data_IF_652355903855
#
_entry.id   IF_652355903855
#
_cell.length_a   1.000
_cell.length_b   1.000
_cell.length_c   1.000
_cell.angle_alpha   90.00
_cell.angle_beta   90.00
_cell.angle_gamma   90.00
#
_symmetry.space_group_name_H-M   'P 1'
#
loop_
_entity.id
_entity.type
_entity.pdbx_description
1 polymer ?
#
# COMPACT_ATOMS: atom_id res chain seq x y z
N UNK A 1 -8.55 -0.49 -14.19
CA UNK A 1 -8.91 0.50 -12.70
C UNK A 1 -10.56 1.09 -12.98
N UNK A 2 -11.01 0.72 -11.91
CA UNK A 2 -12.13 2.08 -11.58
C UNK A 2 -11.66 3.03 -10.48
N UNK A 3 -12.10 3.74 -10.25
CA UNK A 3 -11.33 4.95 -9.44
C UNK A 3 -12.40 5.47 -8.58
N UNK A 4 -11.81 6.34 -7.44
CA UNK A 4 -12.69 7.14 -6.71
C UNK A 4 -14.10 5.80 -6.04
N UNK A 5 -13.35 5.04 -5.48
CA UNK A 5 -14.17 3.87 -4.87
C UNK A 5 -14.88 3.21 -5.73
N UNK A 6 -14.99 3.36 -7.23
CA UNK A 6 -15.71 2.79 -8.12
C UNK A 6 -16.60 3.83 -8.68
N UNK A 7 -17.13 4.98 -8.02
CA UNK A 7 -17.37 5.98 -8.86
C UNK A 7 -17.06 6.04 -10.18
N UNK A 8 -16.51 6.47 -10.45
CA UNK A 8 -14.93 7.32 -11.67
C UNK A 8 -15.06 6.22 -12.79
N UNK A 9 -15.63 6.25 -14.00
CA UNK A 9 -14.69 5.97 -14.95
C UNK A 9 -13.64 6.62 -15.95
N UNK A 10 -12.68 5.97 -15.56
CA UNK A 10 -11.46 6.76 -16.83
C UNK A 10 -11.67 5.85 -17.94
N UNK A 11 -10.84 6.65 -19.18
CA UNK A 11 -10.72 6.40 -20.20
C UNK A 11 -9.53 5.67 -20.01
N UNK A 12 -9.19 4.90 -21.53
CA UNK A 12 -7.79 4.31 -21.31
C UNK A 12 -7.60 4.68 -23.12
N UNK A 13 -5.81 4.34 -22.57
CA UNK A 13 -5.10 5.02 -24.22
C UNK A 13 -4.28 3.36 -24.20
N UNK A 14 -3.98 2.96 -24.81
CA UNK A 14 -3.08 2.07 -25.43
C UNK A 14 -2.27 2.08 -26.24
N UNK A 15 -1.33 1.80 -25.57
CA UNK A 15 0.42 2.33 -26.28
C UNK A 15 1.01 0.51 -26.75
N UNK A 16 2.22 0.90 -27.28
CA UNK A 16 2.73 0.07 -27.78
C UNK A 16 3.73 -0.91 -26.45
N UNK A 17 3.86 -0.18 -25.64
CA UNK A 17 4.50 -0.88 -24.09
C UNK A 17 3.38 -1.20 -22.94
N UNK A 18 1.83 -0.80 -23.34
CA UNK A 18 0.73 -1.06 -22.23
C UNK A 18 -0.71 -0.40 -22.52
N UNK A 19 -0.54 0.10 -21.28
CA UNK A 19 -2.10 1.19 -21.14
C UNK A 19 -2.39 1.99 -19.69
N UNK A 20 -2.51 2.91 -20.42
CA UNK A 20 -2.80 4.31 -19.70
C UNK A 20 -4.16 4.47 -19.51
N UNK A 21 -4.27 4.31 -18.13
CA UNK A 21 -6.03 5.25 -17.92
C UNK A 21 -6.05 6.39 -16.86
N UNK A 22 -6.96 7.07 -17.63
CA UNK A 22 -7.14 8.65 -16.65
C UNK A 22 -8.18 8.89 -16.65
N UNK A 23 -8.34 9.83 -15.51
CA UNK A 23 -9.88 10.30 -15.00
C UNK A 23 -10.05 11.54 -15.40
N UNK A 24 -11.43 12.13 -15.35
CA UNK A 24 -11.48 13.57 -16.05
C UNK A 24 -10.89 14.36 -14.73
N UNK A 25 -10.51 14.21 -14.10
CA UNK A 25 -9.77 14.75 -13.09
C UNK A 25 -8.46 14.72 -12.96
N UNK A 26 -8.21 14.55 -13.88
CA UNK A 26 -6.73 14.13 -14.39
C UNK A 26 -5.49 12.94 -13.63
N UNK A 27 -6.45 12.19 -12.90
CA UNK A 27 -5.37 10.77 -12.15
C UNK A 27 -5.08 9.88 -13.45
N UNK A 28 -3.75 9.60 -12.87
CA UNK A 28 -3.02 8.59 -13.94
C UNK A 28 -2.57 7.57 -13.30
N UNK A 29 -3.23 5.56 -14.05
CA UNK A 29 -2.27 4.88 -13.86
C UNK A 29 -1.97 4.44 -15.01
N UNK A 30 -0.77 3.83 -15.01
CA UNK A 30 0.07 3.25 -16.08
C UNK A 30 0.41 1.66 -16.00
N UNK A 31 -0.24 0.78 -16.76
CA UNK A 31 0.23 -0.39 -16.76
C UNK A 31 1.00 -0.59 -18.03
N UNK A 32 2.75 -0.97 -17.82
CA UNK A 32 3.73 -1.41 -18.59
C UNK A 32 3.57 -2.56 -18.74
N UNK A 33 3.87 -3.16 -19.77
CA UNK A 33 4.42 -4.81 -20.16
C UNK A 33 5.48 -5.07 -21.15
N UNK A 34 6.85 -5.83 -20.27
CA UNK A 34 7.82 -5.86 -21.09
C UNK A 34 7.84 -6.65 -22.51
N UNK A 35 6.56 -6.77 -22.70
CA UNK A 35 6.11 -7.34 -24.06
C UNK A 35 4.82 -6.50 -24.60
N UNK A 36 4.69 -6.42 -26.12
CA UNK A 36 3.79 -6.08 -27.02
C UNK A 36 2.39 -7.29 -26.42
N UNK A 37 1.31 -6.87 -26.21
CA UNK A 37 -0.02 -7.10 -25.59
C UNK A 37 -0.83 -7.13 -26.30
N UNK A 38 -1.98 -7.71 -26.76
CA UNK A 38 -3.03 -7.33 -27.54
C UNK A 38 -4.40 -7.16 -26.45
N UNK A 39 -4.44 -5.59 -26.18
CA UNK A 39 -5.90 -5.38 -25.38
C UNK A 39 -7.03 -5.09 -25.60
N UNK A 40 -7.87 -5.77 -25.35
CA UNK A 40 -8.92 -5.38 -25.39
C UNK A 40 -10.07 -4.94 -24.43
N UNK A 41 -10.96 -4.21 -24.64
CA UNK A 41 -12.11 -4.00 -23.82
C UNK A 41 -12.74 -5.04 -22.89
N UNK A 42 -12.90 -4.89 -21.77
CA UNK A 42 -14.14 -5.46 -21.32
C UNK A 42 -15.59 -5.08 -21.03
N UNK A 43 -16.30 -6.00 -21.37
CA UNK A 43 -17.97 -5.56 -20.60
C UNK A 43 -17.84 -5.13 -19.18
N UNK A 44 -18.33 -3.69 -19.12
CA UNK A 44 -18.44 -3.50 -17.66
C UNK A 44 -17.34 -2.29 -17.17
N UNK A 45 -16.64 -2.47 -18.11
CA UNK A 45 -14.92 -1.24 -18.07
C UNK A 45 -14.13 -1.71 -17.93
N UNK A 46 -12.92 -1.25 -17.94
CA UNK A 46 -11.41 -1.58 -17.58
C UNK A 46 -10.93 -2.66 -19.32
N UNK A 47 -9.58 -2.78 -19.46
CA UNK A 47 -9.19 -3.36 -20.29
C UNK A 47 -8.19 -4.97 -19.94
N UNK A 48 -8.09 -6.18 -20.79
CA UNK A 48 -7.55 -7.07 -20.60
C UNK A 48 -6.82 -7.47 -22.03
N UNK A 49 -5.99 -8.59 -21.31
CA UNK A 49 -4.59 -8.86 -22.08
C UNK A 49 -4.56 -10.22 -21.69
N UNK A 50 -4.13 -11.01 -23.11
CA UNK A 50 -3.74 -12.49 -22.58
C UNK A 50 -2.32 -12.72 -23.10
N UNK A 51 -1.74 -13.74 -22.38
CA UNK A 51 -0.33 -14.13 -22.80
C UNK A 51 0.01 -14.99 -21.52
N UNK A 52 0.80 -15.89 -22.76
CA UNK A 52 1.42 -17.24 -22.06
C UNK A 52 2.67 -16.61 -21.45
N UNK A 53 3.46 -17.73 -20.62
CA UNK A 53 4.59 -17.10 -20.05
C UNK A 53 5.19 -18.50 -20.20
N UNK A 54 6.03 -18.55 -20.80
CA UNK A 54 7.13 -19.93 -21.04
C UNK A 54 8.07 -19.61 -20.08
N UNK A 55 9.01 -21.30 -19.07
CA UNK A 55 9.94 -21.21 -18.54
C UNK A 55 11.10 -20.38 -19.16
N UNK A 56 12.03 -19.68 -17.83
CA UNK A 56 12.92 -19.07 -18.11
C UNK A 56 12.86 -17.49 -19.38
N UNK A 57 11.34 -17.46 -19.53
CA UNK A 57 10.58 -15.99 -20.16
C UNK A 57 10.43 -15.39 -19.33
N UNK A 58 10.69 -14.05 -17.84
CA UNK A 58 10.10 -13.38 -17.42
C UNK A 58 9.05 -12.61 -18.04
N UNK A 59 8.17 -12.31 -17.61
CA UNK A 59 6.82 -10.72 -18.31
C UNK A 59 7.28 -10.43 -16.54
N UNK A 60 7.50 -9.14 -17.27
CA UNK A 60 7.45 -7.51 -16.28
C UNK A 60 6.08 -6.88 -16.52
N UNK A 61 5.47 -6.48 -15.35
CA UNK A 61 4.65 -5.93 -15.36
C UNK A 61 4.57 -4.68 -14.51
N UNK A 62 4.29 -3.22 -14.83
CA UNK A 62 4.53 -2.36 -13.84
C UNK A 62 3.20 -1.56 -13.82
N UNK A 63 3.11 -1.45 -12.70
CA UNK A 63 1.89 -0.45 -12.70
C UNK A 63 2.03 0.79 -11.55
N UNK A 64 2.14 1.91 -12.26
CA UNK A 64 2.37 3.12 -11.80
C UNK A 64 1.26 3.86 -11.54
N UNK A 65 1.53 4.53 -10.75
CA UNK A 65 0.65 5.99 -10.68
C UNK A 65 0.73 7.69 -10.79
N UNK A 66 0.29 8.44 -11.29
CA UNK A 66 0.71 9.56 -11.45
C UNK A 66 1.55 9.84 -12.81
N UNK A 67 1.53 8.93 -13.86
CA UNK A 67 2.80 8.96 -14.69
C UNK A 67 1.86 9.29 -16.06
N UNK A 68 2.55 10.84 -17.06
CA UNK A 68 1.80 10.75 -18.14
C UNK A 68 2.33 10.11 -19.19
N UNK A 69 2.86 9.48 -18.96
CA UNK A 69 3.25 8.46 -20.42
C UNK A 69 3.36 7.19 -20.18
N UNK A 70 2.90 6.05 -21.66
CA UNK A 70 3.69 4.61 -21.11
C UNK A 70 5.23 4.65 -21.41
N UNK A 71 5.94 4.22 -20.32
CA UNK A 71 6.93 3.62 -20.73
C UNK A 71 7.34 2.82 -20.85
N UNK A 72 8.21 2.22 -21.50
CA UNK A 72 9.02 1.26 -21.93
C UNK A 72 9.16 0.08 -20.22
N UNK A 73 9.65 -1.17 -20.14
CA UNK A 73 9.68 -1.46 -19.08
C UNK A 73 10.68 -1.49 -17.79
N UNK A 74 12.00 -1.27 -19.03
CA UNK A 74 13.48 -1.26 -18.92
C UNK A 74 13.51 0.49 -18.20
N UNK A 75 12.48 1.49 -18.28
CA UNK A 75 12.88 2.55 -17.44
C UNK A 75 12.71 2.56 -16.56
N UNK A 76 12.12 1.41 -15.43
CA UNK A 76 11.74 1.24 -14.39
C UNK A 76 12.82 0.75 -13.55
N UNK A 77 13.46 -0.28 -14.67
CA UNK A 77 14.43 -1.17 -13.83
C UNK A 77 13.87 -2.05 -12.83
N UNK A 78 12.81 -3.07 -13.66
CA UNK A 78 12.09 -4.02 -12.30
C UNK A 78 12.91 -4.98 -11.73
N UNK A 79 13.96 -5.55 -12.24
CA UNK A 79 14.80 -6.35 -12.02
C UNK A 79 15.90 -5.51 -10.74
N UNK A 80 15.98 -4.51 -10.45
CA UNK A 80 16.61 -3.84 -9.57
C UNK A 80 15.84 -3.51 -8.18
N UNK A 81 14.35 -3.06 -8.58
CA UNK A 81 13.62 -2.56 -7.61
C UNK A 81 13.48 -4.33 -7.20
N UNK A 82 13.70 -5.37 -7.60
CA UNK A 82 13.14 -6.23 -7.10
C UNK A 82 14.33 -7.13 -6.16
N UNK A 83 15.53 -6.36 -6.72
CA UNK A 83 16.72 -7.12 -5.86
C UNK A 83 16.80 -6.38 -4.58
N UNK A 84 16.48 -4.88 -4.84
CA UNK A 84 16.98 -4.06 -3.21
C UNK A 84 15.46 -4.13 -2.40
N UNK A 85 14.47 -4.60 -2.83
CA UNK A 85 13.29 -4.50 -2.06
C UNK A 85 13.54 -6.24 -1.32
N UNK A 86 14.12 -7.25 -1.87
CA UNK A 86 14.22 -8.80 -1.40
C UNK A 86 15.44 -8.22 -0.27
N UNK A 87 16.52 -7.15 -0.36
CA UNK A 87 17.76 -6.94 -0.34
C UNK A 87 16.87 -6.31 1.41
N UNK A 88 16.21 -5.34 0.99
CA UNK A 88 15.98 -4.55 2.27
C UNK A 88 15.10 -5.06 3.43
N UNK A 89 14.26 -6.01 2.83
CA UNK A 89 13.16 -7.37 3.68
C UNK A 89 14.09 -8.30 4.33
N UNK A 90 15.37 -8.96 3.60
CA UNK A 90 16.11 -9.68 4.24
C UNK A 90 17.11 -8.94 5.43
N UNK A 91 17.33 -7.68 5.66
CA UNK A 91 18.55 -6.80 6.46
C UNK A 91 16.82 -6.64 7.57
N UNK A 92 16.12 -6.11 6.91
CA UNK A 92 14.33 -5.85 8.43
C UNK A 92 14.56 -7.57 9.20
N UNK A 93 14.40 -8.52 8.46
CA UNK A 93 13.96 -9.85 9.08
C UNK A 93 15.62 -10.21 9.88
N UNK A 94 16.51 -9.89 9.43
CA UNK A 94 17.70 -10.53 10.21
C UNK A 94 18.05 -9.52 11.38
N UNK A 95 17.17 -8.21 11.60
CA UNK A 95 17.70 -7.75 13.22
C UNK A 95 15.96 -8.05 13.84
N UNK A 96 15.86 -9.24 13.81
CA UNK A 96 14.76 -9.60 14.90
C UNK A 96 15.14 -10.77 16.00
N UNK A 97 14.84 -9.77 17.29
CA UNK A 97 15.66 -10.23 18.32
C UNK A 97 14.21 -10.98 19.02
N UNK A 98 14.26 -12.22 18.70
CA UNK A 98 13.67 -13.45 19.20
C UNK A 98 13.96 -14.68 19.02
N UNK A 99 14.62 -15.39 20.16
CA UNK A 99 15.39 -16.82 20.06
C UNK A 99 13.71 -17.92 20.56
N UNK A 100 12.99 -17.58 20.47
CA UNK A 100 11.89 -18.45 21.62
C UNK A 100 11.58 -19.47 20.29
N UNK A 101 10.51 -20.53 20.48
CA UNK A 101 10.34 -21.24 19.94
C UNK A 101 9.50 -21.15 18.83
N UNK A 102 8.83 -19.97 18.53
CA UNK A 102 7.86 -19.37 17.82
C UNK A 102 8.38 -18.37 16.78
N UNK A 103 9.75 -18.72 16.62
CA UNK A 103 10.50 -17.63 15.70
C UNK A 103 9.92 -17.46 13.86
N UNK A 104 9.49 -18.41 13.52
CA UNK A 104 9.01 -18.30 12.08
C UNK A 104 7.68 -16.95 12.18
N UNK A 105 6.79 -17.52 13.22
CA UNK A 105 5.58 -17.04 13.76
C UNK A 105 5.91 -15.66 13.87
N UNK A 106 6.53 -14.93 14.53
CA UNK A 106 7.27 -13.98 15.27
C UNK A 106 7.25 -13.27 14.08
N UNK A 107 8.34 -13.47 13.34
CA UNK A 107 8.88 -12.48 12.07
C UNK A 107 7.86 -12.45 11.33
N UNK A 108 6.97 -13.51 10.84
CA UNK A 108 5.67 -12.84 10.02
C UNK A 108 5.44 -11.79 10.47
N UNK A 109 4.32 -11.89 11.70
CA UNK A 109 3.82 -11.25 12.38
C UNK A 109 4.30 -9.74 11.99
N UNK A 110 5.40 -9.56 11.92
CA UNK A 110 6.59 -8.36 12.11
C UNK A 110 6.79 -7.86 10.95
N UNK A 111 7.23 -8.80 10.06
CA UNK A 111 7.10 -8.56 8.85
C UNK A 111 5.36 -7.47 8.00
N UNK A 112 4.48 -8.27 8.79
CA UNK A 112 3.16 -7.60 8.26
C UNK A 112 3.08 -6.70 8.74
N UNK A 113 3.13 -6.45 10.44
CA UNK A 113 3.33 -4.87 11.21
C UNK A 113 4.30 -4.07 10.22
N UNK A 114 5.36 -4.19 9.98
CA UNK A 114 6.29 -3.57 9.31
C UNK A 114 5.60 -3.02 7.59
N UNK A 115 4.72 -3.68 7.22
CA UNK A 115 3.81 -3.11 5.82
C UNK A 115 2.77 -2.23 6.73
N UNK A 116 2.72 -1.97 7.39
CA UNK A 116 1.51 -1.24 7.91
C UNK A 116 1.82 0.66 8.30
N UNK A 117 3.36 0.42 8.14
CA UNK A 117 4.11 1.08 8.55
C UNK A 117 4.06 2.61 7.12
N UNK A 118 3.61 3.86 7.74
CA UNK A 118 3.39 4.55 6.41
C UNK A 118 4.77 5.48 6.48
N UNK A 119 5.98 4.87 5.62
CA UNK A 119 7.24 5.38 6.11
C UNK A 119 7.44 7.08 6.02
N UNK A 120 7.09 7.86 5.25
CA UNK A 120 7.37 9.20 5.47
C UNK A 120 7.35 10.00 6.91
N UNK A 121 6.05 9.30 7.36
CA UNK A 121 5.28 10.06 8.90
C UNK A 121 5.73 9.51 10.17
N UNK A 122 6.00 7.83 9.71
CA UNK A 122 6.09 6.73 10.51
C UNK A 122 4.74 6.66 11.60
N UNK A 123 3.57 6.75 10.74
CA UNK A 123 1.94 6.23 10.82
C UNK A 123 1.76 5.09 10.99
N UNK A 124 0.98 4.59 11.71
CA UNK A 124 0.62 2.73 11.63
C UNK A 124 -0.83 2.61 11.96
N UNK A 125 -1.42 2.37 10.11
CA UNK A 125 -2.58 2.37 9.89
C UNK A 125 -2.91 0.58 10.61
N UNK A 126 -4.14 0.86 10.92
CA UNK A 126 -4.95 -0.10 11.66
C UNK A 126 -4.97 -1.66 10.87
N UNK A 127 -5.26 -1.44 9.08
CA UNK A 127 -5.34 -2.15 8.49
C UNK A 127 -5.27 -1.89 6.52
N UNK A 128 -4.48 -2.61 5.56
CA UNK A 128 -4.79 -1.32 4.60
C UNK A 128 -5.92 -2.27 3.60
N UNK A 129 -7.20 -1.67 4.53
CA UNK A 129 -8.60 -1.98 4.36
C UNK A 129 -9.37 -0.80 4.37
N UNK A 130 -10.69 -0.61 3.32
CA UNK A 130 -11.54 0.39 3.95
C UNK A 130 -13.02 -0.30 3.74
N UNK A 131 -13.39 -0.02 4.15
CA UNK A 131 -15.21 -0.19 4.44
C UNK A 131 -15.33 -1.73 4.53
N UNK A 132 -14.76 -2.59 5.25
CA UNK A 132 -14.54 -3.99 5.72
C UNK A 132 -15.91 -3.92 7.02
N UNK A 133 -16.73 -4.66 6.91
CA UNK A 133 -17.76 -4.55 7.75
C UNK A 133 -17.48 -5.59 8.84
N UNK A 134 -17.48 -5.23 9.96
CA UNK A 134 -16.73 -6.18 10.94
C UNK A 134 -17.49 -7.10 10.95
N UNK A 135 -18.49 -7.48 10.46
CA UNK A 135 -19.82 -8.90 10.54
C UNK A 135 -20.59 -8.43 9.18
N UNK A 136 -20.67 -9.58 8.23
CA UNK A 136 -21.53 -9.33 7.09
C UNK A 136 -22.65 -8.90 7.02
N UNK A 137 -23.29 -7.92 6.85
CA UNK A 137 -25.02 -7.52 7.01
C UNK A 137 -24.75 -6.57 8.63
N UNK A 138 -23.86 -6.05 9.09
CA UNK A 138 -23.99 -5.28 10.57
C UNK A 138 -23.48 -3.94 9.97
N UNK A 139 -23.45 -3.19 10.86
CA UNK A 139 -23.39 -1.54 10.41
C UNK A 139 -22.25 -0.80 10.44
N UNK A 140 -21.49 -2.00 11.59
CA UNK A 140 -19.61 -1.24 11.51
C UNK A 140 -18.65 -1.53 10.61
N UNK A 141 -19.09 -0.42 9.50
CA UNK A 141 -18.13 -0.43 8.13
C UNK A 141 -16.94 1.21 8.37
N UNK A 142 -15.81 0.26 9.53
CA UNK A 142 -14.86 1.38 9.97
C UNK A 142 -13.61 1.12 8.55
N UNK A 143 -13.13 2.91 8.36
CA UNK A 143 -12.30 2.75 7.81
C UNK A 143 -10.67 2.41 8.59
N UNK A 144 -9.89 1.68 7.96
CA UNK A 144 -8.53 0.55 9.19
C UNK A 144 -7.85 1.47 8.34
N UNK A 145 -7.73 1.93 7.41
CA UNK A 145 -6.58 3.05 6.79
C UNK A 145 -5.97 3.93 7.32
N UNK A 146 -6.32 4.73 8.79
CA UNK A 146 -6.22 5.76 9.54
C UNK A 146 -5.57 4.95 10.61
N UNK A 147 -4.63 6.37 11.74
CA UNK A 147 -3.22 5.72 12.58
C UNK A 147 -4.53 5.78 13.85
N UNK A 148 -5.09 4.83 14.29
CA UNK A 148 -5.73 4.11 15.34
C UNK A 148 -4.79 4.49 16.44
N UNK A 149 -4.76 5.42 17.31
CA UNK A 149 -3.92 5.50 18.99
C UNK A 149 -3.71 4.17 19.50
N UNK A 150 -4.43 3.19 19.95
CA UNK A 150 -4.64 2.13 20.24
C UNK A 150 -3.54 1.02 19.72
N UNK A 151 -4.30 0.85 18.37
CA UNK A 151 -3.89 0.09 17.14
C UNK A 151 -2.11 0.02 17.00
N UNK A 152 -2.15 1.29 17.08
CA UNK A 152 -0.08 1.88 16.64
C UNK A 152 0.62 1.42 18.15
N UNK A 153 0.18 1.89 19.27
CA UNK A 153 0.45 1.85 20.20
C UNK A 153 0.72 0.47 20.47
N UNK A 154 -0.34 -0.58 20.15
CA UNK A 154 0.23 -2.15 20.37
C UNK A 154 0.94 -2.65 19.41
N UNK A 155 1.40 -2.37 18.25
CA UNK A 155 2.33 -2.54 16.84
C UNK A 155 3.59 -2.05 17.80
N UNK A 156 3.46 -0.33 18.29
CA UNK A 156 4.94 -0.34 18.45
C UNK A 156 5.39 -1.15 20.14
N UNK A 157 4.52 -1.29 20.94
CA UNK A 157 5.19 -2.27 22.01
C UNK A 157 5.48 -3.64 21.35
N UNK A 158 4.93 -4.30 20.70
CA UNK A 158 5.39 -5.38 20.05
C UNK A 158 6.84 -5.33 18.99
N UNK A 159 6.95 -4.04 18.46
CA UNK A 159 8.31 -3.84 17.81
C UNK A 159 9.65 -3.35 18.50
N UNK A 160 9.19 -3.02 19.51
CA UNK A 160 10.16 -2.81 20.61
C UNK A 160 10.69 -4.08 21.46
N UNK A 161 9.32 -5.15 21.95
CA UNK A 161 9.88 -6.37 22.40
C UNK A 161 10.55 -7.45 21.45
N UNK A 162 10.76 -7.48 20.49
CA UNK A 162 11.14 -7.96 19.03
C UNK A 162 12.65 -7.16 18.62
N UNK A 163 13.19 -5.98 18.60
CA UNK A 163 14.55 -5.72 18.44
C UNK A 163 14.00 -3.94 17.36
N UNK A 164 12.82 -3.98 17.31
CA UNK A 164 12.54 -2.96 16.26
C UNK A 164 12.12 -1.75 16.44
N UNK A 165 13.26 -0.96 17.57
CA UNK A 165 12.88 0.24 18.28
C UNK A 165 13.54 1.65 17.17
N UNK A 166 13.77 1.58 16.04
CA UNK A 166 13.39 1.92 14.63
C UNK A 166 12.07 2.84 14.47
N UNK A 167 11.45 1.66 14.79
CA UNK A 167 10.47 1.91 13.91
C UNK A 167 9.25 2.46 15.49
N UNK A 168 9.49 2.55 16.48
CA UNK A 168 9.19 3.07 17.44
C UNK A 168 9.25 4.47 17.86
N UNK A 169 10.68 4.74 17.22
CA UNK A 169 11.40 6.64 16.89
C UNK A 169 10.20 7.20 16.25
N UNK A 170 10.14 6.23 15.05
CA UNK A 170 9.13 7.11 14.12
C UNK A 170 7.92 7.12 14.36
N UNK A 171 7.30 6.40 15.01
CA UNK A 171 5.97 6.31 15.28
C UNK A 171 5.84 7.54 16.84
N UNK A 172 6.83 7.70 17.76
CA UNK A 172 6.42 8.31 18.77
C UNK A 172 6.52 10.02 17.93
N UNK A 173 7.81 10.25 16.96
CA UNK A 173 7.75 11.38 16.16
C UNK A 173 6.51 11.70 15.90
N UNK A 174 5.85 10.68 15.02
CA UNK A 174 4.39 11.32 14.23
C UNK A 174 3.44 10.93 15.51
N UNK A 175 2.96 10.58 16.58
CA UNK A 175 2.22 11.33 17.77
C UNK A 175 2.81 12.44 17.87
N UNK A 176 3.87 12.65 18.30
CA UNK A 176 4.23 14.47 18.77
C UNK A 176 3.81 15.07 17.96
N UNK A 177 4.38 15.28 16.82
CA UNK A 177 3.41 16.11 16.08
C UNK A 177 2.28 16.27 15.95
N UNK A 178 0.92 15.40 15.65
CA UNK A 178 -0.31 15.17 15.45
C UNK A 178 -0.52 15.51 17.02
N UNK A 179 -0.40 15.32 18.04
CA UNK A 179 -1.33 15.57 19.20
C UNK A 179 -0.46 17.11 19.70
N UNK A 180 0.66 17.93 18.98
CA UNK A 180 0.52 19.32 19.06
C UNK A 180 -0.40 20.49 18.22
N UNK A 181 -1.80 19.36 18.20
CA UNK A 181 -2.77 20.47 17.85
C UNK A 181 -3.71 20.68 18.54
N UNK A 182 -4.44 21.72 18.55
CA UNK A 182 -5.13 22.85 19.77
C UNK A 182 -6.78 21.28 20.32
N UNK A 183 -6.67 20.42 19.63
CA UNK A 183 -7.61 19.11 19.49
C UNK A 183 -7.68 18.57 21.02
N UNK A 184 -6.06 18.25 20.99
CA UNK A 184 -5.67 17.47 22.02
C UNK A 184 -5.61 15.78 21.69
N UNK A 185 -5.15 14.79 22.46
CA UNK A 185 -4.82 13.77 21.56
C UNK A 185 -6.64 13.55 21.11
N UNK A 186 -6.68 12.84 19.64
CA UNK A 186 -7.63 12.24 18.99
C UNK A 186 -7.74 10.84 19.09
N UNK A 187 -8.69 10.19 19.01
CA UNK A 187 -8.66 8.56 18.93
C UNK A 187 -8.01 8.03 17.66
N UNK A 188 -8.27 8.77 16.23
CA UNK A 188 -7.43 8.54 15.42
C UNK A 188 -7.21 9.64 14.51
N UNK A 189 -6.00 9.65 13.13
CA UNK A 189 -5.63 10.40 12.61
C UNK A 189 -5.46 9.90 11.03
N UNK A 190 -5.36 10.71 10.07
CA UNK A 190 -5.10 10.10 9.18
C UNK A 190 -3.32 10.10 8.96
N UNK A 191 -2.57 9.35 8.41
CA UNK A 191 -1.42 9.13 7.99
C UNK A 191 -0.33 9.96 7.95
N UNK A 192 -0.85 11.80 7.44
CA UNK A 192 -0.75 13.00 7.99
C UNK A 192 -0.71 13.72 8.91
N UNK A 193 -1.22 12.92 10.00
CA UNK A 193 -1.04 13.56 11.18
C UNK A 193 -2.24 13.86 11.42
N UNK A 194 -3.65 14.28 10.46
CA UNK A 194 -4.51 15.49 10.64
C UNK A 194 -5.60 15.19 11.49
N UNK A 195 -6.27 15.58 11.37
CA UNK A 195 -8.16 15.25 12.33
C UNK A 195 -8.54 14.42 10.69
N UNK A 196 -9.24 12.92 11.27
CA UNK A 196 -10.07 12.02 10.06
C UNK A 196 -11.12 12.66 9.68
N UNK A 197 -11.51 12.80 8.31
CA UNK A 197 -13.19 12.98 7.77
C UNK A 197 -13.91 12.70 7.96
N UNK A 198 -15.07 13.29 8.08
CA UNK A 198 -16.35 12.88 8.61
C UNK A 198 -17.00 11.68 7.51
N UNK A 199 -17.66 10.60 7.51
CA UNK A 199 -17.63 9.84 7.27
C UNK A 199 -19.23 10.27 6.19
N UNK A 200 -18.99 9.04 4.80
CA UNK A 200 -19.34 9.52 3.57
C UNK A 200 -19.86 8.00 3.24
N UNK A 201 -21.18 8.12 2.59
CA UNK A 201 -21.63 6.92 2.00
C UNK A 201 -20.68 6.57 0.51
N UNK A 202 -20.71 5.94 0.08
CA UNK A 202 -19.86 5.27 -1.17
C UNK A 202 -20.61 5.27 -2.32
#
# INVERSE_FOLDING_TARGET
PRFDYGRVTPTFHVGDNGVLAETPAGDKLVLSTSSRLAWKARPGGGMRAEVTVGPGRPLWCVLAWGLASIEHTDAYRPFEHLRVTRRKWREYAARLDYDGPWRHHVLRAALTLKMLIYAPTGAIVAAPTTSLPEWIGGTRNWDYRFMWVRDGAMAIRAANLIGYGAEARDFYHFVRDAVDTELGMQLMYTIDGQPVPEEQEL
#
